data_IF_673492936840
#
_entry.id   IF_673492936840
#
_cell.length_a   1.000
_cell.length_b   1.000
_cell.length_c   1.000
_cell.angle_alpha   90.00
_cell.angle_beta   90.00
_cell.angle_gamma   90.00
#
_symmetry.space_group_name_H-M   'P 1'
#
loop_
_entity.id
_entity.type
_entity.pdbx_description
1 polymer ?
#
# COMPACT_ATOMS: atom_id res chain seq x y z
N UNK A 1 -2.85 11.06 2.13
CA UNK A 1 -3.42 11.81 0.92
C UNK A 1 -3.08 11.81 0.24
N UNK A 2 -3.22 13.48 0.14
CA UNK A 2 -2.45 14.15 -0.82
C UNK A 2 -1.77 13.94 -1.69
N UNK A 3 -0.74 13.09 -1.38
CA UNK A 3 0.37 12.40 -2.06
C UNK A 3 0.01 11.52 -3.26
N UNK A 4 -1.17 10.04 -2.61
CA UNK A 4 -1.62 8.95 -3.50
C UNK A 4 -2.49 9.86 -4.28
N UNK A 5 -2.96 10.74 -3.97
CA UNK A 5 -4.45 11.44 -5.11
C UNK A 5 -3.62 11.89 -6.16
N UNK A 6 -1.95 12.90 -6.22
CA UNK A 6 -1.54 12.97 -7.22
C UNK A 6 -0.47 11.84 -8.13
N UNK A 7 -0.63 10.72 -8.18
CA UNK A 7 0.16 9.62 -8.26
C UNK A 7 -0.55 9.42 -9.90
N UNK A 8 0.40 9.66 -11.14
CA UNK A 8 -0.29 9.19 -12.14
C UNK A 8 -0.31 7.50 -12.31
N UNK A 9 -1.30 7.62 -13.66
CA UNK A 9 -1.40 6.50 -13.75
C UNK A 9 -2.57 5.30 -12.77
N UNK A 10 -3.23 6.02 -11.84
CA UNK A 10 -4.44 6.33 -10.94
C UNK A 10 -5.68 7.19 -10.99
N UNK A 11 -6.71 6.30 -10.86
CA UNK A 11 -7.43 7.42 -10.69
C UNK A 11 -8.38 6.41 -9.17
N UNK A 12 -8.61 7.36 -8.07
CA UNK A 12 -9.14 7.03 -6.86
C UNK A 12 -11.01 7.54 -7.47
N UNK A 13 -11.74 6.51 -7.11
CA UNK A 13 -13.23 6.64 -7.55
C UNK A 13 -14.10 6.67 -6.08
N UNK A 14 -13.68 6.40 -5.23
CA UNK A 14 -14.25 6.21 -3.76
C UNK A 14 -13.15 6.14 -2.92
N UNK A 15 -13.45 6.77 -1.91
CA UNK A 15 -12.66 7.13 -0.34
C UNK A 15 -14.16 7.24 0.73
N UNK A 16 -13.41 6.36 2.06
CA UNK A 16 -14.42 6.47 3.31
C UNK A 16 -13.18 6.32 3.96
N UNK A 17 -13.64 7.61 4.82
CA UNK A 17 -12.72 7.35 6.43
C UNK A 17 -13.26 7.15 7.37
N UNK A 18 -13.01 5.83 7.56
CA UNK A 18 -13.94 5.72 9.22
C UNK A 18 -13.52 6.81 10.33
N UNK A 19 -14.41 6.02 11.31
CA UNK A 19 -14.23 7.06 12.60
C UNK A 19 -12.64 6.99 13.06
N UNK A 20 -12.22 8.17 13.66
CA UNK A 20 -10.67 8.38 14.61
C UNK A 20 -11.13 7.42 15.81
N UNK A 21 -10.24 6.73 16.34
CA UNK A 21 -10.14 5.78 17.84
C UNK A 21 -8.82 6.23 18.20
N UNK A 22 -8.61 6.45 19.35
CA UNK A 22 -7.47 6.63 20.58
C UNK A 22 -6.93 5.06 20.98
N UNK A 23 -6.03 4.91 20.09
CA UNK A 23 -4.78 3.76 20.20
C UNK A 23 -4.69 3.63 21.67
N UNK A 24 -5.33 1.93 22.34
CA UNK A 24 -5.26 2.07 23.36
C UNK A 24 -3.15 1.99 24.11
N UNK A 25 -2.48 1.95 22.73
CA UNK A 25 -1.07 1.41 23.31
C UNK A 25 -0.16 2.12 22.23
N UNK A 26 -0.29 3.47 22.49
CA UNK A 26 0.69 3.99 21.69
C UNK A 26 2.07 4.28 21.45
N UNK A 27 3.09 4.41 20.52
CA UNK A 27 4.30 4.09 20.41
C UNK A 27 5.06 4.49 21.71
N UNK A 28 6.48 4.27 22.45
CA UNK A 28 7.36 4.67 23.71
C UNK A 28 7.30 6.35 23.06
N UNK A 29 7.28 6.94 24.02
CA UNK A 29 7.65 8.60 24.79
C UNK A 29 6.19 9.40 23.35
N UNK A 30 5.18 8.50 23.70
CA UNK A 30 3.76 9.71 22.56
C UNK A 30 2.99 9.19 23.95
N UNK A 31 1.83 10.23 23.91
CA UNK A 31 1.50 10.61 25.48
C UNK A 31 -0.03 9.72 24.71
N UNK A 32 -0.84 10.33 23.63
CA UNK A 32 -1.64 9.99 22.91
C UNK A 32 -1.36 9.48 21.66
N UNK A 33 -1.89 8.23 21.06
CA UNK A 33 -2.36 8.09 19.72
C UNK A 33 -3.66 7.93 18.98
N UNK A 34 -3.92 8.29 18.01
CA UNK A 34 -4.87 8.37 17.27
C UNK A 34 -4.73 7.64 15.82
N UNK A 35 -5.83 6.75 15.46
CA UNK A 35 -5.63 5.88 14.22
C UNK A 35 -6.89 5.77 13.88
N UNK A 36 -7.08 5.75 12.03
CA UNK A 36 -8.52 6.01 10.82
C UNK A 36 -8.05 5.33 9.92
N UNK A 37 -8.87 4.27 9.91
CA UNK A 37 -8.88 3.10 8.81
C UNK A 37 -9.34 4.11 7.84
N UNK A 38 -8.97 4.14 6.37
CA UNK A 38 -9.18 4.98 5.27
C UNK A 38 -9.40 3.46 4.02
N UNK A 39 -10.84 3.67 4.03
CA UNK A 39 -10.90 2.47 2.44
C UNK A 39 -10.86 3.56 1.24
N UNK A 40 -10.07 2.40 0.54
CA UNK A 40 -10.04 3.70 -1.02
C UNK A 40 -10.42 2.39 -2.06
N UNK A 41 -11.43 2.87 -3.24
CA UNK A 41 -11.69 2.03 -4.21
C UNK A 41 -10.96 2.48 -5.39
N UNK A 42 -10.31 2.40 -6.16
CA UNK A 42 -8.95 3.00 -7.21
C UNK A 42 -9.12 1.86 -7.97
N UNK A 43 -9.07 2.43 -9.62
CA UNK A 43 -8.08 2.22 -10.84
C UNK A 43 -7.02 2.20 -10.68
N UNK A 44 -5.86 1.56 -11.17
CA UNK A 44 -4.60 1.79 -11.61
C UNK A 44 -4.66 0.64 -13.27
N UNK A 45 -3.80 1.80 -13.99
CA UNK A 45 -3.77 1.66 -15.36
C UNK A 45 -3.05 0.39 -16.05
N UNK A 46 -2.54 -0.59 -14.82
CA UNK A 46 -1.43 -1.77 -15.09
C UNK A 46 -1.54 -2.57 -13.76
N UNK A 47 -1.12 -3.91 -13.81
CA UNK A 47 -0.87 -4.10 -12.63
C UNK A 47 0.41 -3.67 -11.85
N UNK A 48 1.03 -3.58 -12.65
CA UNK A 48 3.17 -3.05 -12.08
C UNK A 48 2.70 -1.95 -11.28
N UNK A 49 1.52 -0.95 -11.73
CA UNK A 49 1.26 0.51 -11.21
C UNK A 49 0.33 0.29 -9.21
N UNK A 50 -0.36 -1.23 -9.79
CA UNK A 50 -1.03 -1.22 -8.51
C UNK A 50 -0.03 -2.12 -7.41
N UNK A 51 0.78 -2.90 -8.18
CA UNK A 51 2.42 -3.09 -6.99
C UNK A 51 2.86 -2.28 -6.63
N UNK A 52 3.20 -1.01 -6.94
CA UNK A 52 3.90 -0.09 -6.98
C UNK A 52 3.05 0.66 -5.31
N UNK A 53 2.23 1.06 -5.88
CA UNK A 53 1.21 1.91 -4.67
C UNK A 53 0.81 0.86 -3.63
N UNK A 54 1.13 -0.88 -3.81
CA UNK A 54 0.79 -1.58 -2.59
C UNK A 54 2.25 -1.29 -1.73
N UNK A 55 3.52 -1.08 -2.78
CA UNK A 55 4.66 -1.07 -1.97
C UNK A 55 5.14 0.12 -1.31
N UNK A 56 4.65 1.02 -1.61
CA UNK A 56 4.78 2.66 -1.71
C UNK A 56 4.21 3.20 -0.45
N UNK A 57 2.31 2.56 -0.50
CA UNK A 57 1.76 3.20 0.52
C UNK A 57 1.07 1.84 1.78
N UNK A 58 1.73 0.84 1.61
CA UNK A 58 1.24 -0.08 2.69
C UNK A 58 -0.05 -0.29 3.07
N UNK A 59 -0.64 -0.70 2.22
CA UNK A 59 -2.06 -0.77 2.91
C UNK A 59 -2.42 -2.02 3.96
N UNK A 60 -3.23 -1.52 5.15
CA UNK A 60 -3.37 -3.03 5.61
C UNK A 60 -4.25 -4.11 4.91
N UNK A 61 -5.08 -4.05 4.12
CA UNK A 61 -5.49 -5.63 3.63
C UNK A 61 -5.86 -4.23 1.70
N UNK A 62 -6.06 -5.69 0.75
CA UNK A 62 -5.80 -5.34 -0.45
C UNK A 62 -7.20 -6.42 -1.41
N UNK A 63 -7.86 -5.67 -1.95
CA UNK A 63 -9.11 -6.34 -2.83
C UNK A 63 -8.68 -6.36 -4.49
N UNK A 64 -9.14 -7.10 -4.80
CA UNK A 64 -8.96 -7.34 -6.63
C UNK A 64 -10.40 -7.55 -6.72
N UNK A 65 -11.22 -6.21 -6.83
CA UNK A 65 -12.66 -6.45 -7.42
C UNK A 65 -12.73 -6.71 -8.96
N UNK A 66 -11.81 -6.57 -9.71
CA UNK A 66 -12.03 -6.83 -11.26
C UNK A 66 -10.43 -6.63 -11.80
N UNK A 67 -10.09 -7.39 -12.98
CA UNK A 67 -10.78 -8.30 -13.71
C UNK A 67 -10.21 -9.69 -12.67
N UNK A 68 -11.39 -10.51 -12.53
CA UNK A 68 -10.18 -11.97 -12.42
C UNK A 68 -9.72 -12.53 -12.76
N UNK A 69 -8.97 -12.52 -13.93
CA UNK A 69 -7.80 -12.77 -14.20
C UNK A 69 -6.83 -11.62 -14.96
N UNK A 70 -5.76 -11.92 -14.41
CA UNK A 70 -4.63 -10.61 -15.09
C UNK A 70 -3.81 -11.46 -15.68
N UNK A 71 -3.56 -11.10 -17.15
CA UNK A 71 -2.68 -11.89 -18.41
C UNK A 71 -1.81 -11.03 -18.57
N UNK A 72 -0.41 -11.40 -18.20
CA UNK A 72 0.63 -10.48 -18.34
C UNK A 72 1.63 -11.35 -19.23
N UNK A 73 2.75 -11.08 -20.38
CA UNK A 73 3.63 -11.19 -20.70
C UNK A 73 4.92 -11.69 -19.66
N UNK A 74 5.74 -12.30 -19.70
CA UNK A 74 6.86 -12.79 -18.98
C UNK A 74 7.49 -12.02 -18.60
N UNK A 75 7.93 -11.01 -19.56
CA UNK A 75 8.96 -9.70 -19.45
C UNK A 75 8.51 -8.51 -18.08
N UNK A 76 7.18 -8.36 -18.44
CA UNK A 76 6.49 -7.47 -17.49
C UNK A 76 6.62 -8.62 -15.85
N UNK A 77 6.19 -9.72 -16.15
CA UNK A 77 6.13 -10.34 -14.40
C UNK A 77 7.44 -10.45 -13.99
N UNK A 78 8.22 -10.47 -14.89
CA UNK A 78 10.02 -10.28 -14.12
C UNK A 78 10.20 -8.79 -13.78
N UNK A 79 9.62 -8.22 -14.53
CA UNK A 79 9.48 -6.46 -14.01
C UNK A 79 9.52 -6.34 -12.68
N UNK A 80 7.86 -6.65 -12.46
CA UNK A 80 7.19 -6.73 -11.00
C UNK A 80 8.05 -7.66 -9.79
N UNK A 81 8.49 -8.59 -10.26
CA UNK A 81 9.48 -9.65 -9.33
C UNK A 81 10.74 -8.66 -8.76
N UNK A 82 11.58 -8.02 -10.12
CA UNK A 82 12.70 -7.49 -9.83
C UNK A 82 12.65 -6.29 -9.06
N UNK A 83 11.70 -5.42 -9.13
CA UNK A 83 10.92 -4.70 -8.17
C UNK A 83 10.38 -5.20 -7.11
N UNK A 84 10.13 -5.15 -6.46
CA UNK A 84 9.57 -6.28 -5.35
C UNK A 84 10.81 -6.89 -4.99
N UNK A 85 12.07 -7.72 -5.24
CA UNK A 85 12.99 -7.72 -4.74
C UNK A 85 14.23 -6.26 -4.54
N UNK A 86 14.36 -5.57 -5.11
CA UNK A 86 14.87 -4.46 -4.89
C UNK A 86 13.99 -3.49 -3.90
N UNK A 87 13.08 -3.55 -3.47
CA UNK A 87 12.07 -3.07 -2.24
C UNK A 87 12.39 -3.67 -1.17
N UNK A 88 12.50 -5.00 -0.97
CA UNK A 88 12.59 -5.77 -0.29
C UNK A 88 14.01 -5.87 0.56
N UNK A 89 14.94 -5.68 -0.77
CA UNK A 89 15.97 -6.04 -0.35
C UNK A 89 16.71 -4.12 0.42
N UNK A 90 16.08 -2.83 -0.33
CA UNK A 90 15.90 -1.64 0.52
C UNK A 90 16.15 -1.28 2.15
N UNK A 91 14.22 -2.46 1.91
CA UNK A 91 13.93 -2.48 3.40
C UNK A 91 14.91 -3.16 4.35
N UNK A 92 15.33 -3.74 3.57
CA UNK A 92 16.37 -4.89 4.54
C UNK A 92 17.11 -3.93 5.07
N UNK A 93 18.44 -3.59 3.72
CA UNK A 93 19.24 -2.77 4.40
C UNK A 93 18.84 -1.28 5.48
N UNK A 94 17.60 -0.85 5.31
CA UNK A 94 17.26 0.32 6.14
C UNK A 94 17.26 -0.41 7.69
N UNK A 95 17.19 -1.94 7.84
CA UNK A 95 17.48 -2.59 8.87
C UNK A 95 15.74 -2.35 9.58
N UNK A 96 14.97 -1.64 9.31
CA UNK A 96 12.99 -2.19 8.79
C UNK A 96 13.20 -3.18 8.86
N UNK A 97 13.13 -4.46 9.56
CA UNK A 97 13.30 -5.87 9.66
C UNK A 97 12.04 -5.50 10.06
N UNK A 98 10.89 -5.59 8.88
CA UNK A 98 9.20 -6.06 8.96
C UNK A 98 8.44 -4.33 8.96
N UNK A 99 7.39 -4.48 7.52
CA UNK A 99 6.64 -4.08 7.69
C UNK A 99 5.79 -3.62 9.10
N UNK A 100 5.66 -2.39 9.64
CA UNK A 100 5.25 -2.24 11.15
C UNK A 100 3.16 -2.83 11.17
N UNK A 101 3.68 -4.44 10.95
CA UNK A 101 2.44 -4.86 11.31
C UNK A 101 1.51 -4.24 12.89
N UNK A 102 1.47 -3.13 13.06
CA UNK A 102 0.61 -2.73 14.34
C UNK A 102 0.39 -4.34 15.21
N UNK A 103 0.86 -4.20 16.33
CA UNK A 103 0.23 -5.13 17.70
C UNK A 103 -1.13 -4.86 18.02
#
# INVERSE_FOLDING_TARGET
>A
MQKMEKEDGMIIYKKEFREISEVKTPFPNIEKGYSQVVDLELVAESFDKLVYIVLNYGPSAIEILEPKNITMDFGEAQGILNSLASLVHTYAAMGVGGILVSP
#
